data_IF_822343964419
#
_entry.id   IF_822343964419
#
_cell.length_a   1.000
_cell.length_b   1.000
_cell.length_c   1.000
_cell.angle_alpha   90.00
_cell.angle_beta   90.00
_cell.angle_gamma   90.00
#
_symmetry.space_group_name_H-M   'P 1'
#
loop_
_entity.id
_entity.type
_entity.pdbx_description
1 polymer ?
#
# COMPACT_ATOMS: atom_id res chain seq x y z
N UNK A 1 -8.69 0.04 -19.03
CA UNK A 1 -8.48 1.43 -19.42
C UNK A 1 -8.96 2.16 -20.68
N UNK A 2 -8.27 1.05 -21.52
CA UNK A 2 -8.94 1.77 -23.13
C UNK A 2 -10.92 1.73 -23.75
N UNK A 3 -11.57 0.71 -22.51
CA UNK A 3 -12.87 0.40 -22.71
C UNK A 3 -14.14 1.95 -22.36
N UNK A 4 -13.21 2.84 -21.74
CA UNK A 4 -13.67 3.99 -21.12
C UNK A 4 -12.97 5.07 -21.69
N UNK A 5 -11.81 5.08 -22.32
CA UNK A 5 -11.20 6.76 -22.63
C UNK A 5 -12.20 7.68 -23.34
N UNK A 6 -13.05 6.90 -24.36
CA UNK A 6 -13.89 7.54 -24.94
C UNK A 6 -15.10 8.26 -24.34
N UNK A 7 -15.32 8.17 -22.98
CA UNK A 7 -16.08 8.31 -22.27
C UNK A 7 -16.42 9.92 -21.64
N UNK A 8 -17.20 10.59 -21.35
CA UNK A 8 -17.05 11.82 -20.48
C UNK A 8 -16.67 11.31 -19.16
N UNK A 9 -16.18 12.17 -18.53
CA UNK A 9 -15.32 12.25 -17.12
C UNK A 9 -16.80 12.54 -16.16
N UNK A 10 -16.73 11.33 -14.93
CA UNK A 10 -18.04 11.96 -14.20
C UNK A 10 -17.00 12.97 -13.05
N UNK A 11 -17.95 13.17 -12.23
CA UNK A 11 -17.28 14.62 -11.01
C UNK A 11 -16.90 13.77 -10.00
N UNK A 12 -15.66 14.69 -9.41
CA UNK A 12 -14.74 14.11 -8.50
C UNK A 12 -15.54 14.97 -7.70
N UNK A 13 -15.60 14.10 -6.36
CA UNK A 13 -15.57 14.83 -4.89
C UNK A 13 -14.70 14.34 -4.13
N UNK A 14 -13.93 15.39 -3.09
CA UNK A 14 -12.41 15.17 -2.58
C UNK A 14 -12.81 14.47 -0.93
N UNK A 15 -13.26 14.42 0.09
CA UNK A 15 -13.48 14.38 1.38
C UNK A 15 -12.18 14.17 1.82
N UNK A 16 -12.12 15.46 2.70
CA UNK A 16 -10.11 15.33 3.20
C UNK A 16 -10.53 16.55 4.50
N UNK A 17 -9.94 15.94 5.13
CA UNK A 17 -9.17 16.87 6.22
C UNK A 17 -8.36 18.12 6.45
N UNK A 18 -7.92 19.21 7.25
CA UNK A 18 -6.95 19.99 7.24
C UNK A 18 -6.03 19.33 8.28
N UNK A 19 -6.29 19.04 9.54
CA UNK A 19 -5.23 18.38 10.12
C UNK A 19 -5.65 17.17 10.72
N UNK A 20 -4.95 16.25 10.81
CA UNK A 20 -4.85 14.70 11.83
C UNK A 20 -5.27 15.14 13.36
N UNK A 21 -6.22 14.23 14.03
CA UNK A 21 -6.20 14.27 15.32
C UNK A 21 -6.20 12.68 15.77
N UNK A 22 -5.83 12.53 16.88
CA UNK A 22 -5.64 11.26 17.47
C UNK A 22 -6.71 9.84 16.88
N UNK A 23 -8.23 11.15 17.23
CA UNK A 23 -9.40 9.98 17.46
C UNK A 23 -9.36 9.69 16.04
N UNK A 24 -8.94 10.46 14.90
CA UNK A 24 -9.22 10.73 13.58
C UNK A 24 -10.99 10.93 12.72
N UNK A 25 -11.05 12.25 12.11
CA UNK A 25 -11.44 13.75 11.34
C UNK A 25 -12.51 12.38 10.68
N UNK A 26 -13.16 11.70 10.45
CA UNK A 26 -14.34 10.80 10.74
C UNK A 26 -14.54 10.97 8.78
N UNK A 27 -13.43 11.13 7.86
CA UNK A 27 -12.97 11.27 6.52
C UNK A 27 -14.00 10.01 6.22
N UNK A 28 -13.80 8.99 6.43
CA UNK A 28 -14.24 7.59 5.71
C UNK A 28 -15.91 7.32 5.98
N UNK A 29 -16.21 7.48 7.28
CA UNK A 29 -17.64 7.94 7.36
C UNK A 29 -18.29 8.73 7.00
N UNK A 30 -18.10 10.03 6.93
CA UNK A 30 -18.84 10.78 5.71
C UNK A 30 -18.47 10.75 4.35
N UNK A 31 -17.71 9.84 3.64
CA UNK A 31 -17.05 9.57 2.25
C UNK A 31 -18.39 8.55 2.19
N UNK A 32 -18.89 7.57 3.01
CA UNK A 32 -19.79 5.81 3.03
C UNK A 32 -21.09 7.01 2.86
N UNK A 33 -21.01 8.21 4.00
CA UNK A 33 -22.33 8.59 4.04
C UNK A 33 -22.60 9.62 2.76
N UNK A 34 -21.95 9.97 2.18
CA UNK A 34 -22.26 10.68 1.21
C UNK A 34 -22.17 10.20 0.02
N UNK A 35 -22.30 9.12 -0.34
CA UNK A 35 -22.06 7.78 -1.30
C UNK A 35 -23.91 7.30 -1.34
N UNK A 36 -24.23 7.15 0.43
CA UNK A 36 -25.21 6.52 0.63
C UNK A 36 -26.54 8.02 -0.28
N UNK A 37 -25.94 8.96 0.36
CA UNK A 37 -26.91 9.72 0.74
C UNK A 37 -27.29 10.28 -1.70
N UNK A 38 -26.26 10.01 -2.18
CA UNK A 38 -25.99 10.24 -3.43
C UNK A 38 -26.79 8.92 -3.91
N UNK A 39 -27.18 8.41 -3.89
CA UNK A 39 -27.57 6.83 -4.19
C UNK A 39 -29.44 6.93 -3.94
N UNK A 40 -29.42 8.11 -2.83
CA UNK A 40 -30.77 7.94 -1.91
C UNK A 40 -31.50 9.08 -3.09
N UNK A 41 -31.22 10.33 -3.95
CA UNK A 41 -31.18 10.98 -4.39
C UNK A 41 -31.14 10.50 -5.93
N UNK A 42 -30.95 9.03 -6.00
CA UNK A 42 -30.66 8.61 -7.76
C UNK A 42 -29.37 9.17 -8.44
N UNK A 43 -28.59 9.17 -7.81
CA UNK A 43 -27.46 9.29 -8.51
C UNK A 43 -26.28 8.17 -8.27
N UNK A 44 -25.62 7.87 -9.52
CA UNK A 44 -24.85 6.69 -9.44
C UNK A 44 -23.70 7.32 -8.64
N UNK A 45 -23.15 6.58 -7.73
CA UNK A 45 -22.04 7.45 -7.21
C UNK A 45 -20.86 5.82 -6.93
N UNK A 46 -19.77 6.49 -7.17
CA UNK A 46 -18.82 5.26 -6.70
C UNK A 46 -18.16 6.34 -5.56
N UNK A 47 -17.51 5.05 -4.55
CA UNK A 47 -16.81 5.34 -3.00
C UNK A 47 -15.26 4.74 -3.11
N UNK A 48 -14.53 5.72 -3.28
CA UNK A 48 -12.99 5.13 -3.34
C UNK A 48 -12.52 5.74 -1.93
N UNK A 49 -12.44 4.20 -1.30
CA UNK A 49 -11.76 4.34 -0.04
C UNK A 49 -10.30 3.54 0.02
N UNK A 50 -9.77 4.25 1.38
CA UNK A 50 -8.52 3.94 1.45
C UNK A 50 -8.34 2.38 2.16
N UNK A 51 -7.66 0.85 1.46
CA UNK A 51 -7.62 -0.18 2.73
C UNK A 51 -7.12 -0.03 4.03
N UNK A 52 -7.49 -0.32 4.94
CA UNK A 52 -7.00 -0.02 6.17
C UNK A 52 -5.33 -1.04 6.33
N UNK A 53 -4.65 -0.11 7.21
CA UNK A 53 -3.75 -1.10 8.09
C UNK A 53 -4.02 -1.94 9.16
N UNK A 54 -3.76 -2.74 9.49
CA UNK A 54 -4.13 -3.50 10.54
C UNK A 54 -3.78 -3.26 12.01
N UNK A 55 -2.40 -2.32 11.96
CA UNK A 55 -1.97 -1.42 13.31
C UNK A 55 -3.27 -0.45 13.72
N UNK A 56 -3.75 0.55 12.64
CA UNK A 56 -4.86 1.47 13.11
C UNK A 56 -6.29 0.83 13.24
N UNK A 57 -6.51 -0.56 12.79
CA UNK A 57 -7.76 -1.19 13.02
C UNK A 57 -7.51 -1.75 14.68
N UNK A 58 -6.85 -2.11 14.82
CA UNK A 58 -6.84 -2.56 16.18
C UNK A 58 -6.50 -1.10 17.34
N UNK A 59 -6.06 -0.30 16.96
CA UNK A 59 -5.79 0.89 17.65
C UNK A 59 -6.65 2.14 17.99
N UNK A 60 -6.32 3.04 18.25
CA UNK A 60 -7.38 3.63 18.69
C UNK A 60 -8.35 4.88 16.77
N UNK A 61 -8.07 4.33 16.15
CA UNK A 61 -8.02 5.02 14.82
C UNK A 61 -9.14 3.77 14.36
N UNK A 62 -9.85 4.01 14.09
CA UNK A 62 -11.02 2.77 14.04
C UNK A 62 -10.78 2.24 12.31
N UNK A 63 -11.28 1.53 11.90
CA UNK A 63 -11.34 1.08 10.04
C UNK A 63 -11.84 1.64 9.53
N UNK A 64 -11.39 1.44 7.96
CA UNK A 64 -11.34 1.99 7.08
C UNK A 64 -12.91 1.76 6.11
N UNK A 65 -14.25 1.34 7.25
CA UNK A 65 -15.59 0.71 6.82
C UNK A 65 -16.25 1.58 7.17
N UNK A 66 -16.16 3.32 7.57
CA UNK A 66 -17.39 3.96 8.14
C UNK A 66 -17.59 3.64 9.31
N UNK A 67 -18.67 4.54 10.03
CA UNK A 67 -19.24 3.96 11.34
C UNK A 67 -21.23 4.48 11.27
N UNK A 68 -21.13 3.72 12.42
CA UNK A 68 -22.17 4.17 12.82
C UNK A 68 -23.28 3.96 11.62
N UNK A 69 -24.90 4.05 11.17
CA UNK A 69 -25.16 3.59 10.08
C UNK A 69 -24.70 3.96 8.78
N UNK A 70 -23.51 4.80 8.44
CA UNK A 70 -22.92 4.75 7.25
C UNK A 70 -21.20 4.05 7.22
N UNK A 71 -21.95 2.44 7.08
CA UNK A 71 -20.98 1.66 7.00
C UNK A 71 -21.28 0.67 6.05
N UNK A 72 -19.49 0.25 4.92
CA UNK A 72 -19.48 -1.08 4.21
C UNK A 72 -19.48 -2.03 5.38
N UNK A 73 -20.38 -2.73 4.48
CA UNK A 73 -20.39 -4.51 5.00
C UNK A 73 -20.10 -5.41 3.68
N UNK A 74 -18.93 -6.56 4.18
CA UNK A 74 -18.93 -7.19 5.22
C UNK A 74 -17.96 -6.16 6.23
N UNK A 75 -18.03 -5.71 7.29
CA UNK A 75 -16.81 -4.80 8.13
C UNK A 75 -15.59 -4.94 8.32
N UNK A 76 -15.42 -6.47 8.69
CA UNK A 76 -14.55 -7.51 9.66
C UNK A 76 -13.64 -7.53 8.14
N UNK A 77 -13.77 -8.16 7.09
CA UNK A 77 -12.95 -8.65 6.10
C UNK A 77 -12.98 -7.35 5.43
N UNK A 78 -13.56 -6.33 5.40
CA UNK A 78 -12.67 -5.08 4.63
C UNK A 78 -11.43 -4.42 5.85
N UNK A 79 -11.66 -4.70 7.31
CA UNK A 79 -11.23 -4.10 8.21
C UNK A 79 -9.45 -5.16 8.13
N UNK A 80 -9.47 -6.35 8.09
CA UNK A 80 -8.85 -7.62 8.50
C UNK A 80 -7.69 -8.09 6.82
N UNK A 81 -8.53 -8.15 6.20
CA UNK A 81 -7.70 -9.15 5.09
C UNK A 81 -8.78 -8.58 3.21
N UNK A 82 -9.34 -6.97 3.43
CA UNK A 82 -9.81 -7.11 2.04
C UNK A 82 -9.52 -7.39 0.71
N UNK A 83 -8.19 -6.83 0.64
CA UNK A 83 -8.03 -7.23 -0.86
C UNK A 83 -6.36 -8.28 -0.65
N UNK A 84 -5.78 -8.10 0.60
CA UNK A 84 -4.32 -9.02 0.53
C UNK A 84 -3.16 -8.34 0.24
N UNK A 85 -3.59 -6.88 0.04
CA UNK A 85 -2.17 -6.11 -0.96
C UNK A 85 -1.02 -6.12 -0.02
N UNK A 86 -1.34 -5.83 1.86
CA UNK A 86 -0.75 -5.94 2.44
C UNK A 86 0.07 -6.82 2.28
N UNK A 87 -0.57 -8.05 2.42
CA UNK A 87 0.96 -9.37 2.62
C UNK A 87 1.55 -9.16 1.21
N UNK A 88 1.45 -8.80 0.12
CA UNK A 88 2.14 -9.24 -0.98
C UNK A 88 3.10 -7.72 -1.10
N UNK A 89 2.77 -6.66 -0.39
CA UNK A 89 3.74 -6.03 -0.24
C UNK A 89 4.85 -5.99 0.80
N UNK A 90 4.45 -6.21 2.01
CA UNK A 90 5.19 -6.63 3.19
C UNK A 90 6.03 -7.85 2.53
N UNK A 91 5.59 -8.86 1.86
CA UNK A 91 6.60 -9.99 1.06
C UNK A 91 7.41 -9.63 0.28
N UNK A 92 6.55 -8.38 -0.45
CA UNK A 92 8.18 -8.15 -1.82
C UNK A 92 9.28 -7.15 -0.87
N UNK A 93 8.58 -6.29 0.33
CA UNK A 93 9.30 -5.41 1.27
C UNK A 93 10.76 -6.36 1.65
N UNK A 94 10.11 -7.47 2.21
CA UNK A 94 11.02 -7.92 3.55
C UNK A 94 11.77 -9.10 2.25
N UNK A 95 11.33 -9.47 1.15
CA UNK A 95 12.40 -10.25 0.12
C UNK A 95 13.68 -9.33 0.05
N UNK A 96 13.15 -8.22 -0.36
CA UNK A 96 14.01 -7.14 -0.86
C UNK A 96 15.33 -7.08 0.59
N UNK A 97 14.99 -6.98 1.42
CA UNK A 97 15.52 -6.44 2.78
C UNK A 97 16.72 -7.89 3.27
N UNK A 98 15.83 -9.15 2.91
CA UNK A 98 16.81 -10.84 3.22
C UNK A 98 17.86 -10.63 1.87
N UNK A 99 17.52 -10.54 0.42
CA UNK A 99 18.31 -10.79 -0.45
C UNK A 99 19.58 -9.53 -0.44
N UNK A 100 19.30 -8.66 0.21
CA UNK A 100 20.33 -7.33 0.28
C UNK A 100 21.15 -8.23 1.68
N UNK A 101 20.74 -8.40 2.63
CA UNK A 101 21.41 -9.40 4.37
C UNK A 101 22.48 -10.58 2.88
N UNK A 102 21.61 -11.16 2.38
CA UNK A 102 22.21 -12.22 1.65
C UNK A 102 23.41 -12.21 0.80
N UNK A 103 22.72 -11.04 0.35
CA UNK A 103 24.42 -10.58 -0.65
C UNK A 103 25.59 -9.87 0.11
N UNK A 104 25.24 -9.14 1.28
CA UNK A 104 26.43 -8.97 1.85
C UNK A 104 27.37 -9.96 2.64
N UNK A 105 26.21 -11.17 2.87
CA UNK A 105 26.25 -12.36 3.83
C UNK A 105 27.77 -13.45 2.84
N UNK A 106 27.09 -12.91 1.41
CA UNK A 106 27.71 -14.02 0.38
C UNK A 106 28.45 -13.52 -0.31
N UNK A 107 29.58 -12.76 0.01
CA UNK A 107 31.07 -11.75 -0.17
C UNK A 107 30.86 -10.30 -1.16
N UNK A 108 29.51 -10.13 -0.30
CA UNK A 108 29.23 -8.56 -0.92
C UNK A 108 29.96 -7.81 -2.07
N UNK A 109 29.62 -8.35 -3.51
CA UNK A 109 30.11 -8.42 -4.65
C UNK A 109 30.04 -7.35 -4.88
N UNK A 110 29.41 -6.04 -4.76
CA UNK A 110 28.76 -4.68 -4.89
C UNK A 110 29.54 -4.00 -3.74
N UNK A 111 30.17 -4.28 -2.79
CA UNK A 111 30.79 -3.60 -1.89
C UNK A 111 29.88 -2.73 -1.29
N UNK A 112 28.61 -3.30 -0.68
CA UNK A 112 27.83 -2.76 0.54
C UNK A 112 28.55 -2.43 1.95
N UNK A 113 28.53 -1.15 2.48
CA UNK A 113 28.60 -1.17 3.61
C UNK A 113 27.60 -0.74 4.45
N UNK A 114 27.79 -2.55 5.51
CA UNK A 114 26.51 -2.75 6.17
C UNK A 114 26.37 -1.73 7.12
N UNK A 115 26.92 -0.48 7.60
CA UNK A 115 26.25 0.82 8.07
C UNK A 115 25.54 1.70 7.17
N UNK A 116 25.58 1.54 6.03
CA UNK A 116 24.86 2.35 5.53
C UNK A 116 23.54 1.59 4.79
N UNK A 117 23.38 0.74 5.20
CA UNK A 117 22.00 -0.33 4.66
C UNK A 117 20.71 0.92 4.57
N UNK A 118 20.17 1.66 3.72
CA UNK A 118 19.02 2.05 3.74
C UNK A 118 17.53 1.70 3.61
N UNK A 119 17.56 0.61 3.24
CA UNK A 119 16.33 -0.30 3.39
C UNK A 119 15.90 -0.91 4.39
N UNK A 120 14.41 -0.52 4.64
CA UNK A 120 13.97 -1.10 6.30
C UNK A 120 13.32 -2.31 5.79
N UNK A 121 13.17 -2.87 7.00
CA UNK A 121 11.82 -4.56 7.19
C UNK A 121 10.50 -4.03 7.06
N UNK A 122 9.39 -4.26 6.96
CA UNK A 122 8.45 -3.66 7.53
C UNK A 122 7.58 -4.52 7.86
N UNK A 123 6.35 -4.39 9.26
CA UNK A 123 5.31 -5.34 9.58
C UNK A 123 3.77 -4.20 9.49
N UNK A 124 3.00 -5.28 8.95
CA UNK A 124 1.66 -4.32 9.42
C UNK A 124 0.75 -4.36 10.57
N UNK A 125 1.96 -3.65 11.31
CA UNK A 125 1.68 -3.70 12.86
C UNK A 125 2.17 -2.49 13.37
N UNK A 126 1.45 -1.62 14.22
CA UNK A 126 2.04 -0.61 15.38
C UNK A 126 2.64 -1.35 16.50
N UNK A 127 4.06 -1.92 16.16
CA UNK A 127 4.73 -2.44 17.16
C UNK A 127 5.75 -1.67 17.83
N UNK A 128 5.90 -0.94 19.16
CA UNK A 128 6.93 0.05 19.55
C UNK A 128 8.18 -0.67 19.56
N UNK A 129 8.00 -1.49 19.99
CA UNK A 129 9.76 -2.36 20.42
C UNK A 129 10.67 -2.42 18.91
N UNK A 130 9.91 -2.84 17.64
CA UNK A 130 10.76 -2.90 16.43
C UNK A 130 10.91 -1.70 16.05
N UNK A 131 10.72 -0.52 16.50
CA UNK A 131 10.96 0.89 16.30
C UNK A 131 13.22 0.77 15.93
N UNK A 132 13.30 0.53 16.74
CA UNK A 132 14.72 0.31 17.15
C UNK A 132 15.17 -1.24 17.62
N UNK A 133 16.08 -1.75 16.56
CA UNK A 133 16.39 -3.47 16.52
C UNK A 133 18.02 -3.43 16.44
N UNK A 134 18.47 -4.39 16.45
CA UNK A 134 19.50 -4.59 16.51
C UNK A 134 19.26 -6.04 15.63
N UNK A 135 19.67 -6.61 14.42
CA UNK A 135 19.45 -7.67 13.16
C UNK A 135 21.25 -8.45 13.40
N UNK A 136 20.97 -9.55 13.01
CA UNK A 136 22.12 -10.30 12.73
C UNK A 136 22.88 -10.89 13.78
N UNK A 137 22.91 -10.95 14.94
CA UNK A 137 22.77 -11.54 16.25
C UNK A 137 23.08 -12.64 16.35
N UNK A 138 24.51 -13.42 17.14
CA UNK A 138 24.38 -14.52 16.87
C UNK A 138 25.94 -14.95 16.26
N UNK A 139 25.83 -15.83 15.39
CA UNK A 139 27.09 -16.60 14.79
C UNK A 139 27.42 -16.13 13.42
N UNK A 140 28.35 -16.48 12.66
CA UNK A 140 29.00 -15.97 11.62
C UNK A 140 27.77 -16.77 10.78
N UNK A 141 27.26 -17.15 10.75
CA UNK A 141 25.77 -17.78 9.95
C UNK A 141 24.54 -16.97 9.95
N UNK A 142 24.50 -16.26 10.83
CA UNK A 142 23.57 -15.17 11.22
C UNK A 142 23.30 -13.85 10.83
N UNK A 143 24.58 -13.51 9.72
CA UNK A 143 24.35 -12.12 9.19
C UNK A 143 25.63 -10.64 10.03
N UNK A 144 25.57 -9.92 9.84
CA UNK A 144 26.04 -8.82 9.75
C UNK A 144 25.29 -7.91 11.00
N UNK A 145 26.08 -7.93 12.14
CA UNK A 145 25.59 -6.96 13.37
C UNK A 145 25.36 -5.93 12.54
N UNK A 146 23.98 -5.11 13.04
CA UNK A 146 23.74 -3.68 12.71
C UNK A 146 22.54 -3.26 13.43
N UNK A 147 22.17 -2.12 13.38
CA UNK A 147 21.22 -1.51 13.75
C UNK A 147 20.04 -1.31 13.00
N UNK A 148 18.76 -2.04 12.69
CA UNK A 148 17.69 -1.79 11.98
C UNK A 148 16.36 -1.58 12.63
N UNK A 149 15.13 -1.26 11.79
CA UNK A 149 13.90 -1.13 12.11
C UNK A 149 12.69 -1.60 11.31
N UNK A 150 12.00 -2.07 12.02
CA UNK A 150 10.78 -2.21 10.73
C UNK A 150 9.62 -1.10 10.77
N UNK A 151 9.29 -0.56 9.55
CA UNK A 151 8.28 0.53 9.04
C UNK A 151 6.89 -0.39 9.02
N UNK A 152 5.93 0.54 9.53
CA UNK A 152 4.56 -0.24 9.05
C UNK A 152 4.37 0.05 7.59
N UNK A 153 3.73 -1.00 6.75
CA UNK A 153 4.10 -2.02 5.62
C UNK A 153 2.63 -0.47 4.86
N UNK A 154 2.15 0.11 5.38
CA UNK A 154 1.46 1.01 4.29
C UNK A 154 2.07 2.65 4.27
N UNK A 155 3.45 2.47 5.27
CA UNK A 155 4.55 3.79 4.78
C UNK A 155 5.75 2.71 4.38
N UNK A 156 5.90 2.05 3.50
CA UNK A 156 6.52 1.20 2.89
C UNK A 156 6.70 2.13 1.83
N UNK A 157 8.16 2.08 0.85
CA UNK A 157 8.12 2.58 -0.26
C UNK A 157 7.42 1.68 -1.72
N UNK A 158 7.50 0.31 -1.26
CA UNK A 158 7.20 -0.48 -2.20
C UNK A 158 5.22 0.00 -2.04
N UNK A 159 4.64 0.19 -0.76
CA UNK A 159 3.23 0.47 -1.58
C UNK A 159 2.98 2.15 -2.00
N UNK A 160 4.06 2.75 -1.92
CA UNK A 160 3.71 4.27 -2.50
C UNK A 160 4.02 3.67 -4.35
N UNK A 161 5.22 2.93 -4.20
CA UNK A 161 5.34 3.09 -5.90
C UNK A 161 3.97 1.90 -6.21
N UNK A 162 3.98 0.96 -5.80
CA UNK A 162 2.71 0.49 -6.74
C UNK A 162 1.22 1.23 -6.46
N UNK A 163 1.22 2.31 -5.74
CA UNK A 163 0.06 3.31 -6.07
C UNK A 163 0.23 4.62 -7.08
N UNK A 164 1.65 4.15 -7.35
CA UNK A 164 2.06 5.45 -8.55
C UNK A 164 2.21 4.76 -10.05
N UNK A 165 2.34 3.35 -10.09
CA UNK A 165 2.91 2.53 -10.83
C UNK A 165 1.57 2.65 -12.32
N UNK A 166 1.48 3.46 -13.45
CA UNK A 166 0.44 2.90 -14.40
C UNK A 166 0.31 1.20 -15.16
N UNK A 167 1.14 0.63 -15.06
CA UNK A 167 1.27 -0.62 -15.28
C UNK A 167 2.06 -1.35 -14.68
N UNK A 168 2.07 -2.90 -15.14
CA UNK A 168 2.91 -3.90 -14.68
C UNK A 168 4.49 -3.72 -15.01
N UNK A 169 4.99 -3.00 -16.43
CA UNK A 169 5.92 -2.71 -17.15
C UNK A 169 6.85 -1.31 -15.92
N UNK A 170 6.22 -0.07 -15.98
CA UNK A 170 6.37 0.81 -15.14
C UNK A 170 6.56 0.41 -13.96
N UNK A 171 5.67 -0.41 -13.09
CA UNK A 171 5.88 -0.98 -11.36
C UNK A 171 7.31 -1.61 -11.31
N UNK A 172 7.77 -2.54 -12.55
CA UNK A 172 9.30 -3.33 -12.72
C UNK A 172 10.22 -1.91 -12.90
N UNK A 173 9.87 -1.48 -13.57
CA UNK A 173 10.90 -0.26 -13.75
C UNK A 173 11.47 0.45 -12.04
N UNK A 174 9.82 1.04 -11.79
CA UNK A 174 10.46 1.91 -10.36
C UNK A 174 10.60 0.71 -9.51
N UNK A 175 10.40 -0.16 -9.11
CA UNK A 175 10.64 -1.48 -8.31
C UNK A 175 12.30 -1.39 -8.14
N UNK A 176 13.12 -1.49 -10.09
CA UNK A 176 14.43 -1.47 -9.84
C UNK A 176 15.41 -0.36 -9.53
N UNK A 177 14.79 0.64 -9.11
CA UNK A 177 15.37 2.33 -8.95
C UNK A 177 15.94 2.25 -7.40
N UNK A 178 14.67 1.17 -6.70
CA UNK A 178 14.65 1.31 -5.19
C UNK A 178 16.37 1.56 -4.82
N UNK A 179 16.70 2.73 -3.73
CA UNK A 179 18.34 2.51 -3.11
C UNK A 179 17.65 1.56 -1.95
N UNK A 180 19.11 0.77 -1.81
CA UNK A 180 18.73 -0.09 -0.66
C UNK A 180 20.02 0.24 0.31
N UNK A 181 21.06 0.60 -0.44
CA UNK A 181 22.25 0.91 0.54
C UNK A 181 23.27 2.05 -0.24
N UNK A 182 24.26 2.16 0.26
CA UNK A 182 25.51 3.05 -0.11
C UNK A 182 27.06 1.93 -0.33
N UNK A 183 27.88 2.03 -0.95
CA UNK A 183 28.67 1.35 -1.00
C UNK A 183 29.49 1.71 -0.21
N UNK A 184 30.89 1.02 0.29
CA UNK A 184 32.08 1.62 0.90
C UNK A 184 32.89 3.13 0.60
N UNK A 185 32.58 3.56 -0.76
CA UNK A 185 33.18 4.76 -1.78
C UNK A 185 31.85 5.45 -2.02
N UNK A 186 30.88 5.66 -1.27
CA UNK A 186 29.48 6.07 -0.84
C UNK A 186 28.43 6.24 -2.63
N UNK A 187 28.43 5.28 -2.98
CA UNK A 187 27.65 4.83 -4.50
C UNK A 187 26.38 4.13 -4.13
N UNK A 188 25.16 4.77 -4.62
CA UNK A 188 23.92 3.91 -4.34
C UNK A 188 23.82 2.88 -4.77
N UNK A 189 23.37 2.01 -4.64
CA UNK A 189 23.17 0.23 -4.40
C UNK A 189 22.00 0.27 -4.88
N UNK A 190 21.12 -0.66 -5.88
CA UNK A 190 19.59 -0.27 -6.25
C UNK A 190 18.77 -2.38 -6.18
N UNK A 191 17.85 -2.07 -6.31
CA UNK A 191 17.18 -3.38 -5.97
C UNK A 191 17.51 -3.76 -6.98
N UNK A 192 17.92 -3.69 -8.57
CA UNK A 192 18.01 -4.26 -9.65
C UNK A 192 18.86 -4.92 -9.78
N UNK A 193 20.05 -4.11 -9.48
CA UNK A 193 21.88 -4.97 -8.86
C UNK A 193 21.50 -6.03 -8.14
N UNK A 194 20.20 -5.93 -7.29
CA UNK A 194 20.77 -7.12 -6.38
C UNK A 194 19.87 -7.93 -7.19
N UNK A 195 19.33 -8.09 -8.49
CA UNK A 195 18.19 -8.73 -9.12
C UNK A 195 17.06 -9.39 -8.30
N UNK A 196 16.44 -8.64 -7.66
CA UNK A 196 15.13 -8.46 -7.10
C UNK A 196 14.41 -8.10 -7.62
N UNK A 197 14.34 -7.51 -8.56
CA UNK A 197 13.00 -6.55 -9.51
C UNK A 197 11.70 -7.60 -10.01
N UNK A 198 12.87 -8.67 -10.12
CA UNK A 198 11.68 -9.90 -10.82
C UNK A 198 10.98 -10.60 -10.42
N UNK A 199 11.34 -11.16 -9.00
CA UNK A 199 10.58 -12.27 -7.93
C UNK A 199 9.34 -10.92 -6.94
N UNK A 200 10.07 -9.35 -6.79
CA UNK A 200 9.23 -8.63 -6.17
C UNK A 200 8.15 -7.99 -7.11
N UNK A 201 8.42 -7.91 -8.30
CA UNK A 201 6.78 -7.62 -9.55
C UNK A 201 6.00 -8.96 -9.45
N UNK A 202 6.97 -9.99 -9.72
CA UNK A 202 5.75 -11.33 -8.97
C UNK A 202 5.29 -11.15 -8.24
N UNK A 203 5.56 -10.99 -7.19
CA UNK A 203 4.51 -11.01 -5.85
C UNK A 203 3.60 -10.39 -5.58
N UNK A 204 3.86 -9.26 -6.40
CA UNK A 204 2.83 -7.80 -6.67
C UNK A 204 2.04 -8.44 -7.59
N UNK A 205 2.20 -8.86 -9.05
CA UNK A 205 1.58 -8.87 -10.12
C UNK A 205 0.25 -9.41 -9.80
N UNK A 206 0.07 -10.40 -8.62
CA UNK A 206 -1.12 -11.44 -8.92
C UNK A 206 -2.44 -10.27 -7.68
N UNK A 207 -2.00 -9.24 -7.26
CA UNK A 207 -2.71 -8.06 -6.65
C UNK A 207 -3.45 -7.27 -7.86
N UNK A 208 -2.53 -6.86 -8.16
CA UNK A 208 -2.93 -5.85 -9.55
C UNK A 208 -4.40 -6.26 -10.70
N UNK A 209 -4.31 -7.45 -10.68
CA UNK A 209 -5.66 -8.50 -11.24
C UNK A 209 -6.75 -8.63 -10.64
N UNK A 210 -6.11 -9.06 -8.83
CA UNK A 210 -7.56 -9.16 -8.63
C UNK A 210 -8.35 -8.23 -7.92
N UNK A 211 -7.68 -7.28 -7.53
CA UNK A 211 -7.98 -5.72 -7.44
C UNK A 211 -9.53 -5.14 -8.60
N UNK A 212 -8.91 -5.48 -9.68
CA UNK A 212 -10.31 -5.33 -10.54
C UNK A 212 -11.23 -6.68 -10.77
N UNK A 213 -10.65 -7.63 -10.62
CA UNK A 213 -12.03 -8.68 -10.89
C UNK A 213 -12.70 -8.87 -9.61
N UNK A 214 -12.48 -8.32 -8.68
CA UNK A 214 -13.49 -8.60 -6.99
C UNK A 214 -14.07 -7.22 -7.14
N UNK A 215 -14.05 -6.10 -7.64
CA UNK A 215 -14.88 -5.29 -7.90
C UNK A 215 -16.11 -5.57 -8.69
N UNK A 216 -16.08 -6.72 -9.69
CA UNK A 216 -16.99 -7.29 -10.46
C UNK A 216 -17.80 -7.54 -9.90
N UNK A 217 -17.92 -8.17 -8.65
CA UNK A 217 -18.77 -9.05 -8.10
C UNK A 217 -19.43 -9.01 -6.58
N UNK A 218 -19.30 -7.63 -6.77
CA UNK A 218 -20.18 -6.72 -5.32
C UNK A 218 -21.71 -6.05 -5.98
N UNK A 219 -22.69 -6.91 -5.91
CA UNK A 219 -23.75 -5.89 -6.39
C UNK A 219 -23.55 -5.05 -5.80
N UNK A 220 -24.38 -3.95 -6.50
CA UNK A 220 -24.68 -2.23 -7.03
C UNK A 220 -24.43 -1.27 -6.00
N UNK A 221 -23.04 -1.27 -4.84
CA UNK A 221 -22.45 -0.75 -4.08
C UNK A 221 -21.32 -0.15 -5.06
N UNK A 222 -21.01 0.34 -5.65
CA UNK A 222 -19.65 -0.09 -6.18
C UNK A 222 -18.71 1.06 -5.30
N UNK A 223 -17.15 0.36 -4.62
CA UNK A 223 -16.38 1.01 -4.04
C UNK A 223 -15.18 0.61 -4.57
N UNK A 224 -14.50 1.63 -4.49
CA UNK A 224 -12.88 1.17 -5.42
C UNK A 224 -11.64 1.97 -4.53
N UNK A 225 -11.15 0.84 -4.01
CA UNK A 225 -9.91 1.30 -3.35
C UNK A 225 -9.00 2.36 -4.29
N UNK A 226 -8.79 3.36 -3.58
CA UNK A 226 -7.50 4.57 -5.06
C UNK A 226 -6.43 3.86 -4.58
N UNK A 227 -5.59 3.52 -5.15
CA UNK A 227 -4.02 3.31 -5.00
C UNK A 227 -3.15 4.24 -4.81
N UNK A 228 -3.76 5.31 -3.95
CA UNK A 228 -3.15 6.31 -3.64
C UNK A 228 -2.86 6.67 -2.44
N UNK A 229 -1.67 6.62 -2.15
CA UNK A 229 -1.26 7.03 -0.52
C UNK A 229 -0.97 8.07 -0.59
N UNK A 230 -0.82 8.72 -1.57
CA UNK A 230 -0.45 10.10 -1.50
C UNK A 230 -1.23 10.85 -0.95
N UNK A 231 -2.67 10.63 -1.16
CA UNK A 231 -4.19 11.08 -0.03
C UNK A 231 -4.06 10.14 0.94
N UNK A 232 -2.54 10.61 1.92
CA UNK A 232 -3.05 9.91 3.50
C UNK A 232 -3.81 10.93 4.03
N UNK A 233 -4.70 11.75 3.64
CA UNK A 233 -5.66 11.81 4.04
C UNK A 233 -6.97 12.07 3.65
N UNK A 234 -6.98 11.83 2.49
CA UNK A 234 -8.76 11.79 1.71
C UNK A 234 -8.87 10.55 1.34
N UNK A 235 -10.49 10.63 1.36
CA UNK A 235 -11.77 9.69 0.69
C UNK A 235 -11.75 10.50 -0.62
N UNK A 236 -12.26 9.70 -1.09
CA UNK A 236 -13.04 9.77 -2.77
C UNK A 236 -14.24 9.71 -2.95
N UNK A 237 -15.55 10.50 -3.17
CA UNK A 237 -16.42 10.33 -3.93
C UNK A 237 -16.49 10.56 -5.03
N UNK A 238 -16.67 9.42 -6.42
CA UNK A 238 -16.93 9.41 -8.27
C UNK A 238 -18.51 9.56 -7.92
N UNK A 239 -18.60 10.38 -8.63
CA UNK A 239 -20.25 10.55 -9.40
C UNK A 239 -20.41 10.33 -10.92
N UNK A 240 -20.73 9.25 -11.14
CA UNK A 240 -20.58 9.19 -12.39
C UNK A 240 -22.09 9.64 -12.99
N UNK A 241 -22.42 10.01 -14.17
CA UNK A 241 -23.18 9.92 -15.13
C UNK A 241 -24.30 9.44 -15.41
N UNK A 242 -25.42 9.34 -15.38
CA UNK A 242 -26.40 8.72 -16.21
C UNK A 242 -25.63 7.82 -17.33
N UNK A 243 -25.57 6.25 -17.26
CA UNK A 243 -25.26 6.18 -18.47
C UNK A 243 -27.05 4.91 -18.34
N UNK A 244 -27.11 4.66 -19.77
CA UNK A 244 -27.94 4.09 -20.20
C UNK A 244 -27.58 2.53 -20.28
N UNK A 245 -27.90 1.50 -19.43
CA UNK A 245 -27.05 0.15 -20.52
C UNK A 245 -28.63 -0.61 -20.48
N UNK A 246 -28.54 -0.33 -21.89
CA UNK A 246 -29.33 -1.11 -23.05
C UNK A 246 -29.08 -2.39 -23.15
#
# INVERSE_FOLDING_TARGET
MERVKDRPDGKLVLVTAINPTPAGEGKTTITVGLGEAMAKLGKKALIALREPSLGPCFGIKGGAAGGGYAQVVPMEDLNLHFTGDFHAITSANNLLAALLDNHIQQGNALGIDPRQVVWKRCVDMNDRVLRNVVVGLGNKMDGMVREDHFVITVASEIMAILCLADDLEDLKKRLGRIIVAYTFSGEPVTADQLHATGAMTALLRMRSSRILSRLWNIHRHWYTVARSQILHMAATVYVQPRWHLS
#
